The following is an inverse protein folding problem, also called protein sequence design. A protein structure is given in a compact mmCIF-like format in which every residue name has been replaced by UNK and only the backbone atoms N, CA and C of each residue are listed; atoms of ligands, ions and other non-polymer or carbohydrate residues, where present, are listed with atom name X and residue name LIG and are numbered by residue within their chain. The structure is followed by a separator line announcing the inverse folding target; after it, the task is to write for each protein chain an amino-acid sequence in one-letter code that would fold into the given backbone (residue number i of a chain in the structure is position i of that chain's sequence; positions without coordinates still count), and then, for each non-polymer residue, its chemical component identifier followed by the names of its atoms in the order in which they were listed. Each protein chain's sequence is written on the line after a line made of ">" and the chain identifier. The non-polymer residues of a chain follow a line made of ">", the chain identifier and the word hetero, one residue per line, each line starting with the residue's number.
data_IF_373605121181
#
_entry.id   IF_373605121181
#
_cell.length_a   1.000
_cell.length_b   1.000
_cell.length_c   1.000
_cell.angle_alpha   90.00
_cell.angle_beta   90.00
_cell.angle_gamma   90.00
#
_symmetry.space_group_name_H-M   'P 1'
#
loop_
_entity.id
_entity.type
_entity.pdbx_description
1 polymer ?
#
# COMPACT_ATOMS: atom_id res chain seq x y z
N UNK A 1 20.51 -3.19 19.97
CA UNK A 1 19.12 -2.96 20.26
C UNK A 1 18.73 -3.13 19.09
N UNK A 2 17.99 -4.18 18.22
CA UNK A 2 17.76 -4.44 16.96
C UNK A 2 16.30 -4.86 17.20
N UNK A 3 15.69 -3.47 16.17
CA UNK A 3 14.02 -3.60 16.50
C UNK A 3 13.18 -4.83 15.83
N UNK A 4 12.78 -5.67 16.89
CA UNK A 4 11.81 -6.68 16.63
C UNK A 4 10.59 -6.04 16.37
N UNK A 5 10.54 -5.89 14.96
CA UNK A 5 9.44 -4.84 13.74
C UNK A 5 8.51 -6.50 13.11
N UNK A 6 8.75 -7.40 13.58
CA UNK A 6 7.64 -8.20 12.78
C UNK A 6 6.87 -9.01 13.87
N UNK A 7 5.76 -9.60 13.43
CA UNK A 7 4.62 -10.01 14.41
C UNK A 7 3.44 -8.93 14.93
N UNK A 8 2.88 -8.44 13.85
CA UNK A 8 1.54 -8.81 14.42
C UNK A 8 0.95 -8.24 12.77
N UNK A 9 1.06 -9.05 12.04
CA UNK A 9 -0.15 -10.09 11.10
C UNK A 9 -1.42 -9.72 11.08
N UNK A 10 -1.95 -9.01 11.85
CA UNK A 10 -3.59 -9.24 12.22
C UNK A 10 -4.33 -8.99 10.94
N UNK A 11 -4.95 -9.00 10.34
CA UNK A 11 -5.32 -9.07 8.86
C UNK A 11 -4.19 -9.31 7.14
N UNK A 12 -3.03 -9.77 7.47
CA UNK A 12 -2.34 -10.30 6.55
C UNK A 12 -3.16 -10.56 4.87
N UNK A 13 -3.22 -9.67 4.14
CA UNK A 13 -4.01 -9.82 2.54
C UNK A 13 -3.15 -8.81 2.21
N UNK A 14 -2.77 -9.85 0.43
CA UNK A 14 -2.56 -8.72 -0.70
C UNK A 14 -3.80 -7.83 -1.14
N UNK A 15 -4.02 -6.89 -1.31
CA UNK A 15 -4.55 -5.88 -2.21
C UNK A 15 -4.04 -5.94 -3.64
N UNK A 16 -5.32 -6.22 -4.80
CA UNK A 16 -4.37 -5.77 -6.03
C UNK A 16 -4.49 -3.89 -6.37
N UNK A 17 -4.51 -4.04 -7.68
CA UNK A 17 -5.13 -2.80 -7.86
C UNK A 17 -6.21 -1.98 -8.00
N UNK A 18 -7.15 -2.88 -8.20
CA UNK A 18 -8.33 -2.49 -8.28
C UNK A 18 -9.07 -2.72 -6.08
N UNK A 19 -8.23 -3.17 -5.33
CA UNK A 19 -8.95 -3.66 -4.25
C UNK A 19 -8.30 -2.27 -3.57
N UNK A 20 -7.58 -2.09 -3.84
CA UNK A 20 -6.52 -0.77 -3.40
C UNK A 20 -7.65 0.22 -3.82
N UNK A 21 -7.62 0.83 -5.26
CA UNK A 21 -8.31 1.86 -5.66
C UNK A 21 -9.54 1.87 -5.01
N UNK A 22 -10.48 0.77 -4.82
CA UNK A 22 -11.83 0.71 -3.95
C UNK A 22 -11.52 1.16 -2.52
N UNK A 23 -10.77 0.27 -2.15
CA UNK A 23 -9.91 0.70 -0.32
C UNK A 23 -9.36 2.33 -0.23
N UNK A 24 -8.80 2.70 -1.03
CA UNK A 24 -8.51 4.17 -0.93
C UNK A 24 -9.06 5.48 -1.53
N UNK A 25 -10.33 4.83 -1.94
CA UNK A 25 -10.90 5.59 -3.29
C UNK A 25 -10.04 6.26 -3.88
N UNK A 26 -9.25 5.85 -4.30
CA UNK A 26 -8.56 6.72 -5.56
C UNK A 26 -8.42 6.41 -6.67
N UNK A 27 -8.02 7.14 -7.73
CA UNK A 27 -7.84 6.11 -9.39
C UNK A 27 -6.67 5.50 -9.17
N UNK A 28 -6.54 4.93 -10.62
CA UNK A 28 -5.24 3.95 -10.75
C UNK A 28 -4.46 4.78 -11.31
N UNK A 29 -4.25 5.97 -12.13
CA UNK A 29 -3.74 6.85 -12.33
C UNK A 29 -3.40 7.70 -10.63
N UNK A 30 -3.58 7.95 -10.17
CA UNK A 30 -2.75 8.27 -9.06
C UNK A 30 -1.87 7.05 -8.32
N UNK A 31 -2.67 5.61 -8.06
CA UNK A 31 -2.22 4.96 -6.90
C UNK A 31 -0.79 4.97 -8.06
N UNK A 32 -0.58 4.71 -9.23
CA UNK A 32 0.43 4.44 -9.91
C UNK A 32 1.60 5.89 -9.93
N UNK A 33 1.10 6.68 -10.42
CA UNK A 33 1.63 7.99 -9.09
C UNK A 33 2.63 8.02 -8.68
N UNK A 34 1.88 7.47 -7.09
CA UNK A 34 2.57 7.17 -5.71
C UNK A 34 3.54 5.78 -5.52
N UNK A 35 2.74 4.78 -6.37
CA UNK A 35 3.75 3.96 -6.71
C UNK A 35 5.12 4.58 -7.40
N UNK A 36 5.41 4.96 -8.71
CA UNK A 36 5.95 5.43 -9.32
C UNK A 36 7.20 6.76 -8.05
N UNK A 37 6.61 7.15 -7.50
CA UNK A 37 6.96 8.35 -6.47
C UNK A 37 7.76 7.92 -5.44
N UNK A 38 7.69 6.14 -5.32
CA UNK A 38 8.12 5.19 -3.77
C UNK A 38 7.35 5.70 -3.02
N UNK A 39 6.32 6.33 -2.84
CA UNK A 39 5.71 6.60 -1.93
C UNK A 39 4.86 5.14 -1.02
N UNK A 40 4.44 4.22 -2.28
CA UNK A 40 3.77 3.14 -1.99
C UNK A 40 4.66 2.12 -2.67
N UNK A 41 5.33 1.10 -1.80
CA UNK A 41 5.35 -0.41 -1.76
C UNK A 41 4.12 -1.33 -2.63
N UNK A 42 4.37 -1.71 -3.89
CA UNK A 42 4.09 -2.74 -4.48
C UNK A 42 4.53 -3.99 -5.09
N UNK A 43 4.14 -4.96 -4.59
CA UNK A 43 5.52 -6.55 -5.20
C UNK A 43 4.43 -6.98 -6.77
N UNK A 44 5.37 -6.81 -7.63
CA UNK A 44 4.63 -7.75 -8.78
C UNK A 44 4.93 -9.20 -8.76
N UNK A 45 3.65 -9.74 -8.95
CA UNK A 45 3.29 -10.76 -8.95
C UNK A 45 3.23 -11.65 -10.40
N UNK A 46 4.04 -11.92 -11.01
CA UNK A 46 3.83 -12.27 -13.05
C UNK A 46 2.81 -10.74 -13.37
N UNK A 47 2.02 -11.01 -13.98
CA UNK A 47 1.30 -10.03 -14.67
C UNK A 47 0.56 -8.95 -13.62
N UNK A 48 0.58 -9.47 -12.37
CA UNK A 48 -0.67 -8.93 -11.55
C UNK A 48 0.64 -8.13 -10.83
N UNK A 49 -0.45 -6.98 -10.25
CA UNK A 49 0.34 -5.91 -8.83
C UNK A 49 -0.47 -5.93 -7.83
N UNK A 50 0.41 -6.83 -6.36
CA UNK A 50 -0.34 -7.00 -5.34
C UNK A 50 1.06 -6.03 -4.36
N UNK A 51 -0.53 -5.12 -3.60
CA UNK A 51 0.22 -4.21 -2.53
C UNK A 51 -0.56 -4.59 -1.27
N UNK A 52 0.97 -5.21 -0.07
CA UNK A 52 0.47 -5.72 0.21
C UNK A 52 -0.32 -4.56 1.76
N UNK A 53 -1.31 -5.49 2.64
CA UNK A 53 -2.47 -4.20 3.05
C UNK A 53 -1.54 -3.32 4.83
N UNK A 54 -0.37 -4.07 4.63
CA UNK A 54 0.79 -3.42 5.86
C UNK A 54 1.02 -1.79 4.91
N UNK A 55 1.27 -2.31 3.72
CA UNK A 55 1.86 -0.98 3.33
C UNK A 55 1.17 -0.06 2.38
N UNK A 56 -0.24 -0.42 1.97
CA UNK A 56 -1.51 0.46 2.31
C UNK A 56 -1.82 1.28 3.31
N UNK A 57 -1.71 0.66 4.56
CA UNK A 57 -2.21 1.56 5.88
C UNK A 57 -0.82 2.38 5.68
N UNK A 58 0.72 2.01 5.28
CA UNK A 58 1.30 2.91 6.54
C UNK A 58 1.36 4.19 4.83
N UNK A 59 0.84 3.84 3.88
CA UNK A 59 0.68 4.96 3.05
C UNK A 59 0.17 6.23 3.22
N UNK A 60 -1.12 5.54 3.64
CA UNK A 60 -2.46 5.92 4.51
C UNK A 60 -1.90 7.14 5.27
N UNK A 61 -1.00 6.87 6.68
CA UNK A 61 -0.55 7.12 7.67
C UNK A 61 0.68 8.34 6.99
N UNK A 62 1.47 8.28 5.81
CA UNK A 62 1.95 9.37 5.32
C UNK A 62 1.11 10.56 4.28
N UNK A 63 -0.06 10.20 4.29
CA UNK A 63 -0.80 11.30 3.31
C UNK A 63 -0.53 12.62 4.52
N UNK A 64 -0.48 14.05 3.55
CA UNK A 64 -0.68 15.13 4.40
C UNK A 64 -1.70 14.96 4.80
N UNK A 65 -2.30 15.25 6.15
CA UNK A 65 -3.38 15.76 7.29
C UNK A 65 -3.18 17.23 6.54
N UNK A 66 -4.68 17.70 5.59
CA UNK A 66 -5.19 18.74 5.11
C UNK A 66 -5.70 19.30 6.79
N UNK A 67 -5.39 20.52 6.94
CA UNK A 67 -5.92 21.35 7.91
C UNK A 67 -7.04 22.29 7.39
#
# INVERSE_FOLDING_TARGET
>A
MMKVVDYFAEAGGLLTVNEFCKWASIGRTKLYAEMNAGRLVAKKFGSRTLIPRAEAQKWMEQLPTKH
#
